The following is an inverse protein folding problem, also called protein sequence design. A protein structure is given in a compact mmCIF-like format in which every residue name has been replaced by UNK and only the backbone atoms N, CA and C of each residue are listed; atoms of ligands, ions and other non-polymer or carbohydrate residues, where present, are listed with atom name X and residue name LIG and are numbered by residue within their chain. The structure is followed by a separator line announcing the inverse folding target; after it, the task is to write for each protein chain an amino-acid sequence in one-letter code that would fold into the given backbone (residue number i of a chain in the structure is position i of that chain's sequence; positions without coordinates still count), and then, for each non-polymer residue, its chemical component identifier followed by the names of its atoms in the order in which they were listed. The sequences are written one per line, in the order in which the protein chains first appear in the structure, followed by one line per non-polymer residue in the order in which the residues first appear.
data_IF_775086534248
#
_entry.id   IF_775086534248
#
_cell.length_a   1.000
_cell.length_b   1.000
_cell.length_c   1.000
_cell.angle_alpha   90.00
_cell.angle_beta   90.00
_cell.angle_gamma   90.00
#
_symmetry.space_group_name_H-M   'P 1'
#
loop_
_entity.id
_entity.type
_entity.pdbx_description
1 polymer ?
#
# COMPACT_ATOMS: atom_id res chain seq x y z
N UNK A 1 -3.77 5.77 22.88
CA UNK A 1 -3.41 4.94 23.89
C UNK A 1 -2.45 3.73 23.48
N UNK A 2 -1.39 3.64 23.75
CA UNK A 2 -0.30 2.38 23.47
C UNK A 2 -0.75 1.35 24.30
N UNK A 3 -1.55 0.70 23.49
CA UNK A 3 -1.70 -0.90 24.58
C UNK A 3 -0.68 -1.73 24.92
N UNK A 4 0.05 -1.86 25.98
CA UNK A 4 1.42 -2.83 26.46
C UNK A 4 0.84 -4.47 25.69
N UNK A 5 1.00 -4.99 24.24
CA UNK A 5 1.27 -6.07 23.73
C UNK A 5 1.88 -7.13 24.88
N UNK A 6 1.10 -8.14 25.18
CA UNK A 6 1.45 -9.54 26.01
C UNK A 6 2.45 -10.43 25.43
N UNK A 7 3.08 -11.23 25.89
CA UNK A 7 3.89 -12.34 25.15
C UNK A 7 2.85 -13.50 24.39
N UNK A 8 2.16 -13.71 25.20
CA UNK A 8 0.85 -14.43 24.65
C UNK A 8 0.46 -14.30 23.12
N UNK A 9 -0.17 -12.91 23.08
CA UNK A 9 -0.85 -12.02 21.80
C UNK A 9 0.35 -11.86 20.90
N UNK A 10 1.66 -11.67 21.02
CA UNK A 10 2.79 -11.73 20.04
C UNK A 10 2.91 -13.06 19.82
N UNK A 11 2.89 -13.59 20.74
CA UNK A 11 3.32 -15.77 20.38
C UNK A 11 1.53 -15.98 19.26
N UNK A 12 1.28 -15.98 19.72
CA UNK A 12 -0.08 -15.92 18.50
C UNK A 12 -0.30 -14.83 17.12
N UNK A 13 0.37 -14.32 16.96
CA UNK A 13 0.67 -13.72 15.32
C UNK A 13 0.65 -14.48 14.31
N UNK A 14 -0.11 -14.00 13.06
CA UNK A 14 -0.26 -14.92 12.17
C UNK A 14 0.95 -14.75 10.93
N UNK A 15 1.94 -14.09 11.21
CA UNK A 15 3.15 -13.36 10.61
C UNK A 15 4.31 -13.40 11.59
N UNK A 16 5.10 -13.65 11.01
CA UNK A 16 6.65 -13.66 12.13
C UNK A 16 7.57 -13.41 10.37
N UNK A 17 8.60 -12.52 10.74
CA UNK A 17 9.69 -11.64 10.01
C UNK A 17 10.76 -12.16 11.01
N UNK A 18 11.57 -13.74 10.16
CA UNK A 18 12.67 -14.07 10.80
C UNK A 18 14.02 -13.31 9.79
N UNK A 19 14.83 -12.38 10.28
CA UNK A 19 16.21 -12.11 9.62
C UNK A 19 17.00 -12.52 9.65
N UNK A 20 17.77 -12.70 8.32
CA UNK A 20 19.14 -13.20 8.35
C UNK A 20 19.80 -12.08 7.72
N UNK A 21 21.11 -12.70 7.38
CA UNK A 21 22.24 -11.90 6.85
C UNK A 21 21.88 -11.37 5.23
N UNK A 22 20.93 -12.52 4.43
CA UNK A 22 21.11 -12.22 3.50
C UNK A 22 19.87 -11.34 2.96
N UNK A 23 18.92 -11.48 4.31
CA UNK A 23 17.60 -11.12 3.48
C UNK A 23 16.62 -11.64 4.90
N UNK A 24 15.24 -12.29 4.66
CA UNK A 24 14.56 -13.05 5.92
C UNK A 24 13.58 -14.03 4.89
N UNK A 25 12.64 -14.24 5.79
CA UNK A 25 11.56 -15.00 5.52
C UNK A 25 10.13 -14.50 5.88
N UNK A 26 8.92 -14.55 5.25
CA UNK A 26 8.05 -14.45 6.64
C UNK A 26 7.68 -16.20 6.78
N UNK A 27 7.33 -16.52 8.36
CA UNK A 27 6.73 -17.68 8.70
C UNK A 27 5.00 -17.11 8.71
N UNK A 28 4.49 -17.71 8.12
CA UNK A 28 2.55 -17.23 8.08
C UNK A 28 2.42 -18.40 8.55
N UNK A 29 1.00 -18.67 9.78
CA UNK A 29 0.15 -19.81 9.57
C UNK A 29 -0.60 -20.53 8.37
N UNK A 30 -0.81 -21.75 8.51
CA UNK A 30 -1.46 -22.18 7.30
C UNK A 30 -2.88 -21.78 7.50
N UNK A 31 -3.45 -21.54 8.64
CA UNK A 31 -4.84 -21.01 8.50
C UNK A 31 -5.34 -19.15 7.85
N UNK A 32 -4.02 -19.01 7.05
CA UNK A 32 -4.17 -17.96 6.50
C UNK A 32 -4.31 -18.32 5.23
N UNK A 33 -5.27 -17.70 4.38
CA UNK A 33 -5.99 -17.81 3.19
C UNK A 33 -4.55 -17.51 2.18
N UNK A 34 -4.77 -18.32 0.83
CA UNK A 34 -3.51 -18.31 -0.07
C UNK A 34 -3.38 -16.28 -0.38
N UNK A 35 -4.42 -16.33 -0.71
CA UNK A 35 -4.75 -14.57 -0.78
C UNK A 35 -5.52 -13.88 -0.05
N UNK A 36 -5.19 -12.82 1.33
CA UNK A 36 -5.46 -12.27 1.97
C UNK A 36 -6.21 -11.01 1.24
N UNK A 37 -7.00 -10.30 0.65
CA UNK A 37 -7.34 -8.92 0.29
C UNK A 37 -6.95 -8.19 1.43
N UNK A 38 -6.67 -7.29 1.75
CA UNK A 38 -6.10 -5.73 2.34
C UNK A 38 -7.25 -4.64 1.24
N UNK A 39 -7.84 -3.55 2.58
CA UNK A 39 -8.63 -2.76 1.37
C UNK A 39 -7.92 -1.48 2.49
N UNK A 40 -8.13 -0.46 1.49
CA UNK A 40 -7.86 1.13 2.10
C UNK A 40 -9.19 1.77 1.16
N UNK A 41 -9.96 2.23 1.86
CA UNK A 41 -11.28 2.80 0.97
C UNK A 41 -11.67 1.64 0.17
N UNK A 42 -11.62 2.09 -1.37
CA UNK A 42 -12.73 1.59 -2.37
C UNK A 42 -11.26 0.94 -2.97
N UNK A 43 -9.72 1.08 -2.72
CA UNK A 43 -8.66 0.13 -3.30
C UNK A 43 -8.50 -0.91 -2.37
N UNK A 44 -8.40 -1.91 -3.52
CA UNK A 44 -7.81 -3.51 -2.49
C UNK A 44 -6.53 -3.74 -3.18
N UNK A 45 -5.48 -4.68 -2.53
CA UNK A 45 -4.39 -4.88 -2.70
C UNK A 45 -4.21 -6.05 -1.83
N UNK A 46 -3.03 -6.66 -2.65
CA UNK A 46 -2.78 -7.87 -1.65
C UNK A 46 -1.15 -7.75 -0.87
N UNK A 47 -1.19 -8.47 0.36
CA UNK A 47 0.10 -8.66 0.75
C UNK A 47 1.17 -9.12 0.18
N UNK A 48 2.43 -9.00 -0.34
CA UNK A 48 3.55 -9.20 -0.75
C UNK A 48 4.21 -9.80 0.71
N UNK A 49 4.62 -11.01 1.09
CA UNK A 49 5.20 -11.84 1.76
C UNK A 49 6.55 -12.32 0.89
N UNK A 50 7.32 -10.62 1.11
CA UNK A 50 9.04 -11.36 -0.11
C UNK A 50 9.74 -11.48 1.30
N UNK A 51 11.17 -12.17 0.69
CA UNK A 51 12.34 -11.73 1.78
C UNK A 51 12.38 -10.28 2.36
N UNK A 52 11.39 -9.45 2.12
CA UNK A 52 11.73 -8.56 2.69
C UNK A 52 10.94 -8.10 3.85
N UNK A 53 10.96 -7.13 4.98
CA UNK A 53 10.37 -6.90 5.50
C UNK A 53 8.93 -6.55 5.38
N UNK A 54 8.69 -5.35 4.44
CA UNK A 54 7.15 -5.06 4.21
C UNK A 54 6.61 -5.82 3.00
N UNK A 55 5.23 -5.60 3.55
CA UNK A 55 4.21 -6.27 2.59
C UNK A 55 3.66 -5.67 1.97
N UNK A 56 4.43 -4.77 0.73
CA UNK A 56 3.96 -4.40 -0.54
C UNK A 56 3.38 -3.29 -0.37
N UNK A 57 3.15 -2.48 1.00
CA UNK A 57 2.16 -1.45 1.36
C UNK A 57 2.34 -0.56 2.69
N UNK A 58 2.48 0.94 2.86
CA UNK A 58 3.10 1.50 3.84
C UNK A 58 1.76 2.20 4.26
N UNK A 59 0.72 1.39 5.13
CA UNK A 59 -0.26 2.07 6.12
C UNK A 59 0.03 3.69 6.55
N UNK A 60 0.67 3.73 7.15
CA UNK A 60 1.26 5.05 7.89
C UNK A 60 0.88 6.19 6.79
N UNK A 61 1.60 6.00 5.56
CA UNK A 61 1.24 7.18 4.41
C UNK A 61 -0.16 7.21 3.95
N UNK A 62 -1.62 6.72 4.57
CA UNK A 62 -2.40 6.72 4.22
C UNK A 62 -3.00 7.98 4.29
N UNK A 63 -2.10 9.03 5.69
CA UNK A 63 -2.68 10.48 5.57
C UNK A 63 -2.48 11.47 4.92
N UNK A 64 -0.94 11.15 3.95
CA UNK A 64 -1.10 11.72 2.92
C UNK A 64 -1.64 11.74 1.60
N UNK A 65 -2.42 10.09 1.70
CA UNK A 65 -3.15 9.82 0.62
C UNK A 65 -4.19 10.94 0.67
N UNK A 66 -4.88 10.53 2.01
CA UNK A 66 -6.20 11.59 2.08
C UNK A 66 -5.91 12.89 1.79
N UNK A 67 -4.59 13.43 2.44
CA UNK A 67 -4.62 15.10 1.86
C UNK A 67 -4.51 15.36 0.52
N UNK A 68 -3.90 14.51 -0.43
CA UNK A 68 -3.88 14.60 -1.74
C UNK A 68 -5.14 14.63 -2.33
N UNK A 69 -6.16 13.97 -1.67
CA UNK A 69 -7.53 13.22 -2.23
C UNK A 69 -7.80 15.00 -2.28
N UNK A 70 -7.88 14.99 -1.30
CA UNK A 70 -8.85 16.64 -0.85
C UNK A 70 -8.30 17.48 -1.44
N UNK A 71 -7.29 17.85 -1.90
CA UNK A 71 -6.37 18.72 -2.84
C UNK A 71 -7.22 18.79 -4.01
N UNK A 72 -6.56 17.55 -4.59
CA UNK A 72 -7.35 17.24 -5.57
C UNK A 72 -9.38 17.67 -5.96
N UNK A 73 -9.58 16.75 -5.15
CA UNK A 73 -11.55 17.52 -5.37
C UNK A 73 -11.54 18.61 -5.21
N UNK A 74 -10.59 19.93 -4.27
CA UNK A 74 -10.27 20.99 -4.21
C UNK A 74 -9.90 22.17 -5.60
N UNK A 75 -8.96 21.39 -5.90
CA UNK A 75 -8.71 22.14 -7.17
C UNK A 75 -9.58 21.43 -8.46
N UNK A 76 -10.43 20.30 -8.96
CA UNK A 76 -11.77 20.20 -9.59
C UNK A 76 -12.61 21.09 -9.31
N UNK A 77 -13.13 21.42 -8.36
CA UNK A 77 -13.92 22.60 -8.38
C UNK A 77 -13.69 24.31 -8.54
N UNK A 78 -12.81 24.47 -8.39
CA UNK A 78 -12.43 25.51 -8.20
C UNK A 78 -11.89 25.61 -10.44
N UNK A 79 -11.15 24.74 -10.66
CA UNK A 79 -10.58 24.92 -12.19
C UNK A 79 -11.63 24.19 -12.76
N UNK A 80 -12.81 23.10 -12.63
CA UNK A 80 -13.18 22.52 -13.61
C UNK A 80 -12.66 21.80 -14.47
N UNK A 81 -11.42 21.16 -13.86
CA UNK A 81 -10.50 20.28 -15.23
C UNK A 81 -9.82 19.94 -13.70
N UNK A 82 -9.42 18.08 -14.26
CA UNK A 82 -8.60 17.30 -12.84
C UNK A 82 -7.29 18.06 -13.29
N UNK A 83 -6.51 17.94 -11.63
CA UNK A 83 -5.26 18.08 -12.14
C UNK A 83 -4.35 16.92 -12.61
N UNK A 84 -3.01 17.20 -13.04
CA UNK A 84 -1.78 16.24 -13.38
C UNK A 84 -1.14 16.28 -11.99
N UNK A 85 -1.29 15.00 -11.80
CA UNK A 85 -0.13 14.43 -10.74
C UNK A 85 0.85 13.50 -11.22
N UNK A 86 2.16 13.75 -10.60
CA UNK A 86 2.68 12.74 -11.20
C UNK A 86 3.45 12.60 -9.53
N UNK A 87 3.98 11.12 -9.83
CA UNK A 87 4.40 10.18 -8.50
C UNK A 87 5.38 9.68 -8.67
N UNK A 88 6.25 9.67 -7.98
CA UNK A 88 7.95 9.50 -8.34
C UNK A 88 8.10 8.20 -7.20
N UNK A 89 8.67 7.63 -7.50
CA UNK A 89 9.21 6.02 -6.42
C UNK A 89 7.45 5.37 -5.98
N UNK A 90 6.73 5.47 -6.73
CA UNK A 90 5.46 5.13 -6.74
C UNK A 90 4.74 3.69 -6.02
N UNK A 91 5.83 2.80 -6.02
CA UNK A 91 6.00 1.69 -5.57
C UNK A 91 4.67 0.65 -6.41
N UNK A 92 3.51 0.36 -5.02
CA UNK A 92 2.59 -0.57 -5.25
C UNK A 92 1.34 0.13 -5.66
N UNK A 93 1.52 1.49 -5.88
CA UNK A 93 0.95 2.45 -6.49
C UNK A 93 -0.56 3.28 -5.69
N UNK A 94 -0.51 2.26 -4.45
CA UNK A 94 -1.76 2.78 -3.86
C UNK A 94 -2.12 3.97 -3.63
N UNK A 95 -0.92 4.91 -3.47
CA UNK A 95 -1.22 6.46 -3.43
C UNK A 95 -1.08 7.29 -5.00
N UNK A 96 -1.10 6.14 -6.15
CA UNK A 96 -1.44 6.75 -7.74
C UNK A 96 -3.06 6.54 -7.80
N UNK A 97 -3.23 5.45 -7.30
CA UNK A 97 -4.77 4.43 -7.41
C UNK A 97 -5.68 5.17 -6.89
N UNK A 98 -5.56 6.32 -5.45
CA UNK A 98 -6.03 7.35 -4.39
C UNK A 98 -6.00 8.94 -5.30
N UNK A 99 -5.50 9.07 -5.79
CA UNK A 99 -5.05 10.40 -6.76
C UNK A 99 -5.86 10.24 -7.87
N UNK A 100 -5.93 8.89 -8.51
CA UNK A 100 -7.04 8.82 -9.70
C UNK A 100 -8.29 9.07 -9.56
N UNK A 101 -8.45 7.58 -7.98
CA UNK A 101 -10.26 7.96 -7.68
C UNK A 101 -10.63 9.15 -7.32
N UNK A 102 -10.10 10.10 -6.73
CA UNK A 102 -10.48 11.44 -6.48
C UNK A 102 -10.11 12.17 -7.52
N UNK A 103 -9.86 11.75 -8.88
CA UNK A 103 -10.13 12.30 -10.17
C UNK A 103 -8.68 13.40 -10.61
N UNK A 104 -7.99 13.17 -10.84
CA UNK A 104 -6.62 13.59 -10.79
C UNK A 104 -5.94 13.01 -12.42
N UNK A 105 -5.37 13.19 -13.17
CA UNK A 105 -4.48 12.20 -14.29
C UNK A 105 -2.93 12.34 -14.01
N UNK A 106 -3.33 10.71 -13.66
CA UNK A 106 -2.28 10.21 -12.02
C UNK A 106 -0.61 10.50 -13.42
N UNK A 107 0.72 10.19 -13.63
CA UNK A 107 1.93 9.97 -14.04
C UNK A 107 2.56 8.92 -12.45
N UNK A 108 2.34 7.58 -12.84
CA UNK A 108 3.72 7.11 -12.28
C UNK A 108 4.18 6.41 -12.30
N UNK A 109 5.72 6.24 -11.27
CA UNK A 109 6.78 6.59 -11.85
C UNK A 109 7.70 5.17 -10.80
N UNK A 110 7.98 4.13 -11.37
CA UNK A 110 8.90 3.32 -10.84
C UNK A 110 9.58 2.80 -11.82
N UNK A 111 11.20 2.60 -11.11
CA UNK A 111 12.13 1.79 -11.96
C UNK A 111 11.73 0.53 -11.71
N UNK A 112 11.36 -0.40 -10.61
CA UNK A 112 11.20 -1.61 -10.91
C UNK A 112 10.14 -1.92 -11.47
N UNK A 113 10.05 -3.26 -12.66
CA UNK A 113 9.39 -3.46 -13.13
C UNK A 113 8.27 -4.04 -12.37
N UNK A 114 8.88 -5.00 -11.23
CA UNK A 114 7.67 -5.79 -10.46
C UNK A 114 6.89 -4.70 -9.30
N UNK A 115 7.13 -4.04 -9.28
CA UNK A 115 6.72 -2.42 -8.61
C UNK A 115 5.57 -1.90 -9.81
N UNK A 116 5.66 -1.57 -10.96
CA UNK A 116 4.88 -0.90 -12.07
C UNK A 116 3.94 -2.43 -11.83
N UNK A 117 3.95 -3.78 -11.84
CA UNK A 117 3.37 -4.71 -12.28
C UNK A 117 2.42 -5.18 -10.88
N UNK A 118 2.88 -4.79 -9.44
CA UNK A 118 1.81 -4.81 -8.46
C UNK A 118 0.58 -3.76 -8.66
N UNK A 119 1.58 -2.30 -9.07
CA UNK A 119 0.68 -1.47 -9.21
C UNK A 119 -0.72 -1.36 -10.17
N UNK A 120 -0.33 -2.33 -10.99
CA UNK A 120 -1.33 -3.09 -12.17
C UNK A 120 -2.30 -3.88 -11.31
N UNK A 121 -1.79 -4.80 -10.79
CA UNK A 121 -2.85 -5.53 -9.81
C UNK A 121 -3.67 -4.90 -9.32
N UNK A 122 -3.12 -4.11 -8.41
CA UNK A 122 -4.17 -3.31 -7.26
C UNK A 122 -4.69 -2.57 -7.91
N UNK A 123 -4.76 -2.08 -9.73
CA UNK A 123 -5.24 -1.24 -10.11
C UNK A 123 -6.80 -2.07 -10.70
N UNK A 124 -6.76 -3.14 -10.76
CA UNK A 124 -8.05 -4.38 -11.38
C UNK A 124 -8.86 -4.38 -10.15
#
# INVERSE_FOLDING_TARGET
MVTKTTKAEWQSADGHFIASEKGGKWKLKDSLPENWHMHFEDIRFLPMPTSFRHLGFFPEQSVHWQWCADKIKKFKEIHARAPRILNLFAYSGIGSLHAARAGAEVTHIDASKKAIQLAFNNRE
#
